data_IF_000277701557
#
_entry.id   IF_000277701557
#
_cell.length_a   1.000
_cell.length_b   1.000
_cell.length_c   1.000
_cell.angle_alpha   90.00
_cell.angle_beta   90.00
_cell.angle_gamma   90.00
#
_symmetry.space_group_name_H-M   'P 1'
#
loop_
_entity.id
_entity.type
_entity.pdbx_description
1 polymer ?
#
# COMPACT_ATOMS: atom_id res chain seq x y z
N UNK A 1 14.44 7.93 13.99
CA UNK A 1 14.16 8.86 13.04
C UNK A 1 13.18 9.06 11.82
N UNK A 2 12.43 8.66 12.12
CA UNK A 2 10.81 8.58 11.16
C UNK A 2 9.43 9.88 11.78
N UNK A 3 9.36 10.27 11.24
CA UNK A 3 8.21 11.53 11.03
C UNK A 3 8.39 12.83 10.49
N UNK A 4 9.07 12.77 9.44
CA UNK A 4 9.39 14.17 8.68
C UNK A 4 8.89 13.79 7.28
N UNK A 5 8.44 14.46 6.33
CA UNK A 5 8.70 13.88 4.84
C UNK A 5 9.54 13.67 4.43
N UNK A 6 9.81 12.57 3.24
CA UNK A 6 11.20 12.18 3.05
C UNK A 6 11.88 13.95 2.18
N UNK A 7 10.71 14.37 1.41
CA UNK A 7 10.93 15.93 0.41
C UNK A 7 11.65 17.23 1.23
N UNK A 8 11.36 16.91 2.97
CA UNK A 8 11.26 17.86 4.05
C UNK A 8 13.11 17.59 4.42
N UNK A 9 13.47 16.09 4.41
CA UNK A 9 14.63 16.10 4.88
C UNK A 9 15.76 16.28 3.73
N UNK A 10 15.24 15.74 2.45
CA UNK A 10 16.32 16.04 1.12
C UNK A 10 16.08 17.74 0.86
N UNK A 11 15.24 18.70 1.43
CA UNK A 11 15.82 20.12 1.58
C UNK A 11 16.26 20.44 2.37
N UNK A 12 16.25 19.51 3.97
CA UNK A 12 17.18 20.34 4.61
C UNK A 12 18.39 19.55 5.21
N UNK A 13 18.48 18.89 4.57
CA UNK A 13 19.80 17.81 4.78
C UNK A 13 20.73 18.35 5.67
N UNK A 14 20.93 19.26 5.34
CA UNK A 14 22.61 19.55 6.23
C UNK A 14 21.93 20.47 7.76
N UNK A 15 20.55 20.49 7.99
CA UNK A 15 20.23 21.31 9.31
C UNK A 15 20.88 20.02 10.44
N UNK A 16 20.75 20.71 11.53
CA UNK A 16 21.06 19.61 13.06
C UNK A 16 19.88 19.36 13.62
N UNK A 17 19.88 18.17 14.09
CA UNK A 17 18.91 17.75 15.18
C UNK A 17 17.64 18.43 15.75
N UNK A 18 18.56 19.72 16.35
CA UNK A 18 16.82 20.61 16.91
C UNK A 18 16.29 20.57 15.93
N UNK A 19 16.22 21.39 14.45
CA UNK A 19 15.75 21.79 13.78
C UNK A 19 15.01 20.51 13.40
N UNK A 20 15.24 19.08 13.10
CA UNK A 20 14.28 18.46 12.54
C UNK A 20 13.58 17.99 13.61
N UNK A 21 13.86 18.27 15.07
CA UNK A 21 13.16 17.97 16.07
C UNK A 21 11.87 18.82 16.19
N UNK A 22 11.81 19.91 15.90
CA UNK A 22 10.85 20.76 15.57
C UNK A 22 9.68 20.71 14.69
N UNK A 23 10.66 20.22 13.49
CA UNK A 23 9.79 19.60 12.03
C UNK A 23 8.61 18.69 12.82
N UNK A 24 9.60 17.20 13.35
CA UNK A 24 8.60 16.33 13.53
C UNK A 24 7.83 16.32 15.04
N UNK A 25 8.15 17.08 16.14
CA UNK A 25 7.07 17.75 16.58
C UNK A 25 5.58 18.02 16.31
N UNK A 26 6.04 19.07 15.33
CA UNK A 26 4.74 19.81 14.64
C UNK A 26 4.30 18.70 13.44
N UNK A 27 4.94 18.03 12.87
CA UNK A 27 4.13 17.27 11.92
C UNK A 27 3.29 16.05 13.01
N UNK A 28 3.53 15.83 13.72
CA UNK A 28 3.25 14.70 14.48
C UNK A 28 1.56 15.16 15.34
N UNK A 29 2.08 16.73 15.36
CA UNK A 29 0.60 16.93 16.24
C UNK A 29 0.32 18.21 15.20
N UNK A 30 -0.21 18.37 13.86
CA UNK A 30 -0.96 19.21 12.89
C UNK A 30 -1.57 19.72 13.71
N UNK A 31 -2.82 18.93 14.39
CA UNK A 31 -3.79 20.26 14.91
C UNK A 31 -3.53 21.05 15.91
N UNK A 32 -2.09 21.29 16.60
CA UNK A 32 -1.65 22.10 17.61
C UNK A 32 -0.61 23.31 16.96
N UNK A 33 -1.33 24.29 17.94
CA UNK A 33 -0.46 25.21 17.09
C UNK A 33 0.72 25.37 18.60
N UNK A 34 1.58 25.62 17.94
CA UNK A 34 3.04 26.22 18.94
C UNK A 34 3.24 27.27 19.45
N UNK A 35 3.69 28.01 20.52
CA UNK A 35 4.40 28.61 20.94
C UNK A 35 5.70 29.29 20.76
N UNK A 36 6.05 30.03 20.31
CA UNK A 36 8.28 29.88 20.67
C UNK A 36 8.45 29.41 22.24
N UNK A 37 7.85 30.17 23.09
CA UNK A 37 8.93 29.66 24.25
C UNK A 37 8.03 28.45 24.37
N UNK A 38 7.02 27.49 24.19
CA UNK A 38 6.60 26.21 24.12
C UNK A 38 7.92 25.24 23.43
N UNK A 39 7.70 25.67 22.39
CA UNK A 39 9.22 25.10 21.35
C UNK A 39 10.48 25.29 21.94
N UNK A 40 10.70 26.56 22.71
CA UNK A 40 12.22 26.66 23.45
C UNK A 40 12.59 25.59 24.32
N UNK A 41 11.44 25.56 25.27
CA UNK A 41 11.16 24.75 26.56
C UNK A 41 11.12 23.14 26.35
N UNK A 42 10.78 22.74 25.28
CA UNK A 42 10.37 21.01 24.77
C UNK A 42 11.71 21.04 23.86
N UNK A 43 12.23 21.72 23.36
CA UNK A 43 14.04 21.68 22.57
C UNK A 43 14.91 21.89 23.79
N UNK A 44 14.68 22.28 25.23
CA UNK A 44 15.87 22.22 25.71
C UNK A 44 16.87 23.84 25.32
N UNK A 45 16.21 25.03 24.38
CA UNK A 45 17.09 25.41 23.14
C UNK A 45 16.48 27.37 23.81
N UNK A 46 17.17 27.83 23.57
CA UNK A 46 16.96 29.95 23.32
C UNK A 46 15.74 29.54 22.33
N UNK A 47 14.91 30.74 22.80
CA UNK A 47 14.38 31.55 21.95
C UNK A 47 14.48 31.70 20.47
N UNK A 48 15.85 32.29 20.19
CA UNK A 48 16.56 33.19 19.56
C UNK A 48 16.83 31.20 18.25
N UNK A 49 17.18 30.94 19.21
CA UNK A 49 17.57 29.20 18.07
C UNK A 49 16.41 28.72 17.47
N UNK A 50 15.37 29.14 18.40
CA UNK A 50 14.16 28.33 17.55
C UNK A 50 13.48 29.39 16.14
N UNK A 51 13.78 30.38 16.74
CA UNK A 51 13.56 31.72 15.81
C UNK A 51 14.03 31.17 14.29
N UNK A 52 15.36 30.74 14.89
CA UNK A 52 16.21 30.76 13.02
C UNK A 52 15.67 29.49 12.85
N UNK A 53 15.65 28.48 13.42
CA UNK A 53 14.92 27.18 12.74
C UNK A 53 13.53 27.44 12.31
N UNK A 54 13.05 28.24 13.00
CA UNK A 54 11.43 28.37 12.12
C UNK A 54 11.50 29.20 11.22
N UNK A 55 11.86 30.27 11.24
CA UNK A 55 11.92 30.93 9.75
C UNK A 55 11.96 30.65 8.92
N UNK A 56 13.57 29.33 8.63
CA UNK A 56 13.61 29.11 7.38
C UNK A 56 12.39 27.76 7.07
N UNK A 57 11.95 27.41 8.30
CA UNK A 57 10.58 26.51 7.42
C UNK A 57 9.58 27.47 7.15
N UNK A 58 8.98 28.42 7.81
CA UNK A 58 7.79 29.26 7.53
C UNK A 58 8.34 30.00 5.91
N UNK A 59 9.84 30.30 5.47
CA UNK A 59 10.06 30.93 4.18
C UNK A 59 9.92 30.19 3.25
N UNK A 60 10.08 28.77 3.86
CA UNK A 60 10.04 27.64 2.81
C UNK A 60 8.40 27.33 2.60
N UNK A 61 7.55 27.68 3.52
CA UNK A 61 5.83 27.15 3.88
C UNK A 61 5.71 26.25 3.86
N UNK A 62 6.97 25.11 4.97
CA UNK A 62 6.23 24.17 5.54
C UNK A 62 5.73 24.18 6.75
N UNK A 63 6.15 25.44 7.65
CA UNK A 63 5.32 26.37 8.89
C UNK A 63 4.29 27.27 8.70
N UNK A 64 3.22 27.36 9.11
CA UNK A 64 2.16 28.40 9.57
C UNK A 64 3.00 29.28 10.55
N UNK A 65 2.76 30.43 10.23
CA UNK A 65 3.35 31.67 11.29
C UNK A 65 2.00 32.27 11.64
N UNK A 66 1.53 32.18 13.02
CA UNK A 66 0.25 33.40 12.92
C UNK A 66 0.81 34.85 13.72
N UNK A 67 0.75 36.22 13.65
CA UNK A 67 1.65 37.22 13.48
C UNK A 67 1.12 37.77 14.92
N UNK A 68 0.04 37.41 15.60
CA UNK A 68 -0.42 38.09 16.54
C UNK A 68 0.00 37.40 17.96
N UNK A 69 0.25 36.27 18.12
CA UNK A 69 0.86 35.80 18.99
C UNK A 69 1.76 34.29 18.23
N UNK A 70 3.28 34.77 18.62
CA UNK A 70 3.73 34.16 17.15
C UNK A 70 4.22 32.46 17.59
N UNK A 71 3.44 32.06 17.02
CA UNK A 71 2.56 30.71 16.87
C UNK A 71 3.13 29.98 15.93
N UNK A 72 3.62 28.41 15.63
CA UNK A 72 4.06 27.60 15.12
C UNK A 72 3.10 26.32 14.78
N UNK A 73 2.86 26.46 13.26
CA UNK A 73 1.78 24.81 13.20
C UNK A 73 2.44 24.87 11.75
N UNK A 74 2.33 22.95 11.58
CA UNK A 74 2.68 22.33 10.21
C UNK A 74 1.77 22.88 9.49
N UNK A 75 2.10 23.35 8.38
CA UNK A 75 1.16 24.01 7.08
C UNK A 75 0.70 22.14 6.32
N UNK A 76 -0.40 22.06 6.70
CA UNK A 76 -0.77 20.50 6.35
C UNK A 76 -1.74 21.09 5.58
N UNK A 77 -2.37 21.87 4.90
CA UNK A 77 -2.83 22.97 3.30
C UNK A 77 -1.78 22.42 2.43
N UNK A 78 -0.58 22.76 2.70
CA UNK A 78 0.74 22.09 1.62
C UNK A 78 1.25 20.73 1.54
N UNK A 79 1.37 20.30 3.00
CA UNK A 79 1.72 19.29 3.15
C UNK A 79 1.75 18.27 4.25
N UNK A 80 0.32 18.32 3.88
CA UNK A 80 -0.93 16.96 4.86
C UNK A 80 0.05 15.62 5.06
N UNK A 81 0.09 15.67 6.75
CA UNK A 81 0.36 14.63 7.11
C UNK A 81 0.31 13.17 7.04
N UNK A 82 -1.62 13.32 6.91
CA UNK A 82 -2.36 12.10 6.87
C UNK A 82 -2.11 11.39 5.25
N UNK A 83 -1.87 12.58 4.23
CA UNK A 83 -1.44 12.16 2.98
C UNK A 83 -0.64 11.40 2.78
N UNK A 84 0.59 11.56 3.49
CA UNK A 84 2.08 11.10 3.60
C UNK A 84 2.03 9.95 4.34
N UNK A 85 1.13 9.97 5.65
CA UNK A 85 1.51 8.80 5.67
C UNK A 85 -0.10 7.45 5.62
N UNK A 86 -0.66 8.01 5.29
CA UNK A 86 -1.79 6.83 3.99
C UNK A 86 -1.23 6.69 2.85
N UNK A 87 -0.56 7.49 1.90
CA UNK A 87 -0.22 6.96 0.72
C UNK A 87 0.96 6.25 0.80
N UNK A 88 2.05 6.31 1.68
CA UNK A 88 3.08 5.30 2.33
C UNK A 88 2.81 3.75 2.45
N UNK A 89 1.71 3.75 3.22
CA UNK A 89 0.78 2.56 4.26
C UNK A 89 0.48 1.73 2.75
N UNK A 90 -0.53 2.70 2.17
CA UNK A 90 -0.93 1.81 0.86
C UNK A 90 0.08 1.06 0.04
N UNK A 91 1.06 2.01 -0.21
CA UNK A 91 2.71 1.87 -1.35
C UNK A 91 3.12 0.66 -0.88
N UNK A 92 3.28 0.63 0.44
CA UNK A 92 3.91 -0.46 1.13
C UNK A 92 3.01 -1.88 1.12
N UNK A 93 1.92 -1.68 1.36
CA UNK A 93 0.76 -2.84 1.09
C UNK A 93 0.88 -3.39 -0.69
N UNK A 94 0.83 -2.57 -1.33
CA UNK A 94 0.75 -2.93 -2.76
C UNK A 94 2.50 -3.50 -2.96
N UNK A 95 3.13 -3.08 -2.51
CA UNK A 95 4.24 -3.77 -2.52
C UNK A 95 4.61 -5.06 -2.49
N UNK A 96 3.85 -5.29 -0.75
CA UNK A 96 4.02 -6.26 -0.17
C UNK A 96 3.31 -7.70 -0.65
N UNK A 97 2.21 -7.21 -1.31
CA UNK A 97 1.05 -7.92 -1.83
C UNK A 97 1.48 -8.69 -3.30
N UNK A 98 1.96 -7.31 -4.13
CA UNK A 98 2.88 -7.72 -5.59
C UNK A 98 4.42 -8.45 -5.44
N UNK A 99 4.79 -8.37 -4.70
CA UNK A 99 5.88 -9.63 -3.73
C UNK A 99 5.21 -10.95 -3.45
N UNK A 100 4.60 -11.01 -2.80
CA UNK A 100 3.44 -11.99 -2.42
C UNK A 100 2.82 -12.58 -4.14
N UNK A 101 2.46 -11.84 -4.78
CA UNK A 101 1.61 -12.32 -5.91
C UNK A 101 2.80 -13.07 -6.48
N UNK A 102 3.73 -12.25 -7.10
CA UNK A 102 5.02 -12.60 -7.83
C UNK A 102 5.96 -13.63 -7.56
N UNK A 103 5.81 -14.43 -6.00
CA UNK A 103 6.67 -15.35 -5.57
C UNK A 103 5.79 -16.52 -5.35
N UNK A 104 4.38 -16.36 -5.46
CA UNK A 104 3.03 -17.27 -5.73
C UNK A 104 3.24 -17.83 -6.81
N UNK A 105 3.00 -16.87 -8.14
CA UNK A 105 2.72 -17.22 -9.40
C UNK A 105 4.15 -18.31 -9.71
N UNK A 106 5.38 -18.04 -8.92
CA UNK A 106 6.71 -18.76 -9.80
C UNK A 106 6.49 -20.60 -9.37
N UNK A 107 5.06 -20.58 -8.83
CA UNK A 107 4.62 -22.14 -8.50
C UNK A 107 3.24 -22.37 -8.99
N UNK A 108 3.45 -23.39 -9.39
CA UNK A 108 1.84 -24.22 -10.22
C UNK A 108 0.82 -24.02 -9.05
N UNK A 109 1.27 -24.59 -7.78
CA UNK A 109 0.26 -24.64 -7.00
C UNK A 109 -0.04 -22.79 -7.01
N UNK A 110 0.35 -22.02 -6.58
CA UNK A 110 0.42 -20.75 -6.42
C UNK A 110 -0.32 -19.92 -8.04
N UNK A 111 -0.13 -20.97 -8.85
CA UNK A 111 -0.50 -20.19 -10.08
C UNK A 111 -2.10 -20.47 -10.40
N UNK A 112 -2.28 -21.64 -10.16
CA UNK A 112 -3.90 -21.79 -10.22
C UNK A 112 -4.18 -21.05 -9.26
N UNK A 113 -4.45 -21.24 -7.74
CA UNK A 113 -4.63 -20.04 -6.87
C UNK A 113 -5.05 -18.55 -6.64
N UNK A 114 -4.17 -18.02 -7.57
CA UNK A 114 -4.07 -17.18 -8.50
C UNK A 114 -5.47 -16.72 -9.34
N UNK A 115 -5.09 -17.82 -10.42
CA UNK A 115 -6.24 -17.72 -11.06
C UNK A 115 -7.45 -18.01 -11.02
N UNK A 116 -7.61 -18.98 -10.31
CA UNK A 116 -8.97 -19.07 -9.45
C UNK A 116 -9.57 -17.90 -8.79
N UNK A 117 -8.94 -17.34 -7.70
CA UNK A 117 -9.18 -16.02 -7.01
C UNK A 117 -9.22 -14.82 -7.92
N UNK A 118 -8.92 -14.88 -9.50
CA UNK A 118 -8.51 -13.58 -10.12
C UNK A 118 -10.18 -14.17 -11.27
N UNK A 119 -10.68 -15.30 -11.21
CA UNK A 119 -12.35 -15.67 -12.04
C UNK A 119 -13.38 -15.16 -10.68
N UNK A 120 -12.98 -15.54 -9.55
CA UNK A 120 -14.11 -14.93 -8.13
C UNK A 120 -14.30 -13.96 -8.67
N UNK A 121 -13.05 -12.90 -8.40
CA UNK A 121 -13.18 -11.56 -8.70
C UNK A 121 -13.82 -10.92 -9.85
N UNK A 122 -13.73 -11.65 -10.93
CA UNK A 122 -14.25 -10.77 -12.78
C UNK A 122 -16.08 -11.53 -11.65
N UNK A 123 -16.09 -12.86 -11.20
CA UNK A 123 -17.45 -13.08 -10.75
C UNK A 123 -18.39 -12.13 -10.17
N UNK A 124 -17.88 -11.50 -9.12
CA UNK A 124 -18.49 -10.38 -7.99
C UNK A 124 -18.50 -9.38 -9.13
N UNK A 125 -17.31 -8.79 -9.95
CA UNK A 125 -17.63 -7.40 -10.72
C UNK A 125 -18.77 -7.99 -11.94
N UNK A 126 -18.73 -9.03 -12.89
CA UNK A 126 -20.14 -9.33 -13.03
C UNK A 126 -21.19 -9.11 -12.56
N UNK A 127 -21.26 -9.81 -11.54
CA UNK A 127 -22.37 -10.07 -11.10
C UNK A 127 -22.78 -8.57 -10.32
N UNK A 128 -22.25 -7.71 -10.22
CA UNK A 128 -22.64 -6.27 -9.51
C UNK A 128 -23.30 -5.66 -10.63
N UNK A 129 -22.43 -5.56 -12.09
CA UNK A 129 -23.27 -5.19 -13.21
C UNK A 129 -24.80 -5.89 -13.32
N UNK A 130 -24.87 -7.05 -13.19
CA UNK A 130 -26.59 -7.92 -12.88
C UNK A 130 -27.20 -7.28 -11.56
N UNK A 131 -26.80 -7.35 -11.20
CA UNK A 131 -27.29 -6.36 -9.49
C UNK A 131 -27.51 -4.75 -10.18
N UNK A 132 -26.76 -3.84 -10.73
CA UNK A 132 -27.02 -2.80 -11.17
C UNK A 132 -28.03 -2.36 -12.55
N UNK A 133 -28.19 -3.35 -13.33
CA UNK A 133 -28.62 -3.42 -14.34
C UNK A 133 -30.01 -3.92 -13.83
N UNK A 134 -30.23 -5.18 -12.57
CA UNK A 134 -31.83 -5.19 -12.26
C UNK A 134 -32.51 -4.35 -11.68
N UNK A 135 -32.50 -3.30 -11.22
CA UNK A 135 -32.76 -1.91 -10.04
C UNK A 135 -32.33 -0.61 -11.41
N UNK A 136 -32.90 -1.14 -12.90
CA UNK A 136 -33.01 0.13 -13.94
C UNK A 136 -32.36 1.08 -13.19
N UNK A 137 -30.95 0.96 -12.93
CA UNK A 137 -30.39 1.84 -13.11
C UNK A 137 -29.54 2.29 -14.45
N UNK A 138 -30.03 1.56 -15.11
CA UNK A 138 -29.30 1.70 -16.28
C UNK A 138 -30.14 1.06 -17.43
N UNK A 139 -30.90 2.01 -18.41
CA UNK A 139 -31.79 1.78 -19.20
C UNK A 139 -30.92 1.06 -20.81
N UNK A 140 -31.75 -0.18 -21.21
CA UNK A 140 -31.23 -0.97 -22.12
C UNK A 140 -30.04 -1.82 -22.50
N UNK A 141 -29.79 -2.53 -21.56
CA UNK A 141 -28.65 -3.23 -21.96
C UNK A 141 -29.00 -4.23 -23.46
N UNK A 142 -28.29 -4.32 -24.36
CA UNK A 142 -28.31 -5.20 -25.88
C UNK A 142 -28.33 -6.87 -25.04
N UNK A 143 -27.70 -6.80 -24.03
CA UNK A 143 -27.30 -8.48 -23.57
C UNK A 143 -28.59 -8.79 -22.77
N UNK A 144 -29.51 -9.96 -22.37
CA UNK A 144 -29.90 -10.12 -22.10
C UNK A 144 -29.48 -10.28 -20.17
N UNK A 145 -30.08 -10.19 -19.25
CA UNK A 145 -29.80 -10.18 -18.31
C UNK A 145 -29.72 -11.88 -17.65
N UNK A 146 -29.92 -12.39 -18.12
CA UNK A 146 -29.40 -13.85 -17.68
C UNK A 146 -28.43 -14.40 -18.18
N UNK A 147 -27.69 -13.90 -18.92
CA UNK A 147 -26.07 -14.24 -19.67
C UNK A 147 -25.38 -13.80 -18.50
N UNK A 148 -25.39 -12.56 -17.71
CA UNK A 148 -24.47 -11.59 -17.17
C UNK A 148 -24.68 -12.31 -15.62
N UNK A 149 -25.82 -13.18 -15.00
CA UNK A 149 -25.71 -14.38 -14.03
C UNK A 149 -25.44 -15.45 -14.57
N UNK A 150 -25.45 -16.27 -15.53
CA UNK A 150 -24.73 -17.37 -15.89
C UNK A 150 -22.98 -16.99 -16.13
N UNK A 151 -23.03 -15.83 -16.48
CA UNK A 151 -21.32 -15.92 -16.74
C UNK A 151 -20.85 -15.73 -15.18
N UNK A 152 -21.62 -14.58 -14.28
CA UNK A 152 -21.01 -14.76 -12.92
C UNK A 152 -20.97 -15.87 -12.44
N UNK A 153 -21.72 -16.80 -11.85
CA UNK A 153 -22.28 -18.14 -11.82
C UNK A 153 -21.37 -18.98 -12.32
N UNK A 154 -20.98 -19.14 -13.51
CA UNK A 154 -19.75 -19.76 -14.13
C UNK A 154 -18.21 -19.71 -13.70
N UNK A 155 -17.94 -18.82 -13.56
CA UNK A 155 -17.01 -18.05 -13.00
C UNK A 155 -16.43 -18.11 -12.01
N UNK A 156 -17.57 -17.83 -10.75
CA UNK A 156 -17.42 -18.28 -9.80
C UNK A 156 -16.97 -19.17 -9.02
N UNK A 157 -17.89 -20.14 -9.83
CA UNK A 157 -17.71 -22.00 -9.98
C UNK A 157 -16.19 -22.54 -10.30
N UNK A 158 -16.13 -21.69 -11.23
CA UNK A 158 -14.75 -22.23 -11.96
C UNK A 158 -13.31 -21.90 -11.23
N UNK A 159 -14.13 -20.52 -10.75
CA UNK A 159 -12.30 -20.38 -9.71
C UNK A 159 -12.76 -20.95 -8.35
N UNK A 160 -13.68 -21.54 -7.98
CA UNK A 160 -13.72 -22.03 -6.77
C UNK A 160 -12.99 -23.06 -6.55
N UNK A 161 -13.25 -24.16 -8.07
CA UNK A 161 -12.71 -25.24 -8.50
C UNK A 161 -11.15 -25.22 -8.68
N UNK A 162 -10.72 -24.52 -9.62
CA UNK A 162 -9.57 -24.30 -9.79
C UNK A 162 -9.18 -23.89 -8.48
N UNK A 163 -9.11 -23.08 -7.29
CA UNK A 163 -8.44 -22.59 -6.64
C UNK A 163 -8.69 -23.92 -5.13
N UNK A 164 -9.29 -25.02 -5.16
CA UNK A 164 -9.38 -26.42 -4.66
C UNK A 164 -8.60 -27.05 -5.25
N UNK A 165 -7.66 -27.00 -6.56
CA UNK A 165 -7.01 -27.85 -7.38
C UNK A 165 -5.75 -27.44 -6.72
N UNK A 166 -5.28 -26.39 -6.28
CA UNK A 166 -4.33 -25.94 -5.79
C UNK A 166 -3.56 -26.66 -4.88
N UNK A 167 -3.89 -27.02 -4.25
CA UNK A 167 -3.45 -27.82 -2.47
C UNK A 167 -3.26 -29.29 -3.53
N UNK A 168 -4.18 -29.92 -4.71
CA UNK A 168 -3.92 -31.13 -4.98
C UNK A 168 -2.69 -30.86 -6.21
N UNK A 169 -2.75 -30.16 -6.43
CA UNK A 169 -1.40 -29.67 -7.29
C UNK A 169 -0.25 -30.06 -6.73
N UNK A 170 -0.35 -29.37 -5.21
CA UNK A 170 0.99 -29.68 -4.50
C UNK A 170 1.28 -31.33 -3.65
N UNK A 171 -0.09 -31.59 -3.77
CA UNK A 171 0.12 -32.86 -3.13
C UNK A 171 0.64 -33.97 -4.46
N UNK A 172 0.29 -33.80 -5.44
CA UNK A 172 0.42 -34.63 -6.83
C UNK A 172 2.48 -34.34 -7.13
N UNK A 173 2.39 -33.07 -7.25
CA UNK A 173 3.95 -32.49 -7.59
C UNK A 173 4.67 -33.50 -6.36
N UNK A 174 4.10 -33.09 -4.82
CA UNK A 174 4.94 -34.28 -3.94
C UNK A 174 4.84 -35.42 -3.91
N UNK A 175 4.43 -36.26 -4.87
CA UNK A 175 3.96 -37.60 -5.21
C UNK A 175 5.06 -38.18 -6.19
N UNK A 176 4.91 -37.27 -7.60
CA UNK A 176 5.68 -37.48 -8.64
C UNK A 176 7.30 -37.22 -8.24
N UNK A 177 7.35 -36.41 -7.55
CA UNK A 177 9.02 -35.97 -7.29
C UNK A 177 9.50 -37.17 -6.08
N UNK A 178 8.22 -37.55 -5.24
CA UNK A 178 8.43 -38.90 -4.43
C UNK A 178 8.84 -40.47 -5.40
N UNK A 179 8.10 -40.89 -6.52
CA UNK A 179 7.69 -41.46 -7.67
C UNK A 179 8.95 -41.41 -8.71
N UNK A 180 9.12 -40.03 -8.91
CA UNK A 180 10.60 -40.29 -9.73
C UNK A 180 11.72 -40.90 -9.77
N UNK A 181 11.70 -42.00 -9.61
CA UNK A 181 13.46 -43.32 -8.98
C UNK A 181 14.54 -42.22 -9.80
N UNK A 182 15.21 -42.52 -9.55
CA UNK A 182 17.06 -42.31 -9.67
C UNK A 182 17.27 -42.93 -11.15
N UNK A 183 15.80 -43.00 -11.86
CA UNK A 183 15.85 -43.58 -13.17
C UNK A 183 16.50 -42.46 -14.37
N UNK A 184 16.50 -41.19 -14.48
CA UNK A 184 16.86 -39.95 -15.25
C UNK A 184 18.40 -39.90 -14.81
N UNK A 185 18.39 -40.08 -13.43
CA UNK A 185 19.79 -39.65 -13.06
C UNK A 185 20.87 -41.32 -13.17
N UNK A 186 20.56 -42.30 -13.31
CA UNK A 186 20.92 -43.54 -14.07
C UNK A 186 21.46 -43.58 -15.48
N UNK A 187 20.44 -43.15 -16.42
CA UNK A 187 20.83 -42.81 -17.64
C UNK A 187 21.53 -41.82 -17.90
N UNK A 188 21.72 -40.50 -18.03
CA UNK A 188 22.57 -39.58 -17.88
C UNK A 188 24.10 -39.91 -17.35
N UNK A 189 23.82 -40.93 -16.69
CA UNK A 189 25.57 -41.25 -15.93
C UNK A 189 26.01 -42.53 -17.10
N UNK A 190 25.03 -43.05 -17.61
CA UNK A 190 25.94 -44.10 -18.82
C UNK A 190 25.53 -43.87 -20.04
N UNK A 191 25.52 -42.53 -20.64
CA UNK A 191 25.97 -41.75 -21.66
C UNK A 191 27.10 -40.63 -21.55
N UNK A 192 27.74 -40.66 -20.59
CA UNK A 192 29.27 -40.48 -20.77
C UNK A 192 30.40 -41.54 -20.71
#
# INVERSE_FOLDING_TARGET
MVGVPDEFRDEFDAKGETFFGIAELLYTNPDRRYTQDELAEKMGRSNTTISDHTGDMVDKDWLDRQDGQTTYAWNSDAHNPASTEGITAVRRFYVDLWNLLKKHSETAPGTFAIMGFAMILAAFVVFSFFVGLSFEFTQESGIPLLYYLAIAFGAFLTGVIVTFLSPLQAVVNRLVWRYTPKILTQKLQSEE
#
